data_IF_373290751658
#
_entry.id   IF_373290751658
#
_cell.length_a   1.000
_cell.length_b   1.000
_cell.length_c   1.000
_cell.angle_alpha   90.00
_cell.angle_beta   90.00
_cell.angle_gamma   90.00
#
_symmetry.space_group_name_H-M   'P 1'
#
loop_
_entity.id
_entity.type
_entity.pdbx_description
1 polymer ?
#
# COMPACT_ATOMS: atom_id res chain seq x y z
N UNK A 1 -29.25 20.65 6.98
CA UNK A 1 -29.11 19.33 7.30
C UNK A 1 -27.87 19.21 8.14
N UNK A 2 -27.85 18.20 8.97
CA UNK A 2 -26.71 18.16 10.45
C UNK A 2 -25.36 18.52 9.30
N UNK A 3 -24.27 19.35 10.02
CA UNK A 3 -23.22 19.60 9.40
C UNK A 3 -22.14 18.64 10.31
N UNK A 4 -21.63 17.98 10.22
CA UNK A 4 -20.07 17.43 10.55
C UNK A 4 -19.33 18.77 10.10
N UNK A 5 -18.03 18.64 11.21
CA UNK A 5 -16.98 19.13 11.27
C UNK A 5 -15.88 18.12 11.01
N UNK A 6 -15.06 18.53 10.05
CA UNK A 6 -13.91 18.00 9.90
C UNK A 6 -12.30 18.88 10.00
N UNK A 7 -11.79 17.91 10.52
CA UNK A 7 -10.39 18.80 11.42
C UNK A 7 -9.37 18.29 11.32
N UNK A 8 -8.52 19.02 10.11
CA UNK A 8 -6.92 18.02 9.91
C UNK A 8 -6.29 18.89 10.40
N UNK A 9 -5.41 18.47 11.45
CA UNK A 9 -3.97 19.14 12.54
C UNK A 9 -2.97 19.19 11.75
N UNK A 10 -1.85 20.38 10.81
CA UNK A 10 -1.21 19.78 10.38
C UNK A 10 0.30 19.60 11.09
N UNK A 11 0.53 20.81 12.28
CA UNK A 11 1.25 20.95 12.63
C UNK A 11 1.07 19.56 14.13
N UNK A 12 2.17 18.81 14.13
CA UNK A 12 2.54 18.03 15.36
C UNK A 12 2.14 18.18 16.78
N UNK A 13 1.27 17.41 17.24
CA UNK A 13 0.28 17.64 18.61
C UNK A 13 1.17 17.97 19.53
N UNK A 14 2.46 17.64 19.67
CA UNK A 14 3.73 17.71 21.37
C UNK A 14 3.84 19.03 20.66
N UNK A 15 3.61 19.62 19.42
CA UNK A 15 4.01 21.43 19.58
C UNK A 15 2.61 22.39 20.06
N UNK A 16 1.36 21.63 20.00
CA UNK A 16 0.62 22.21 20.65
C UNK A 16 0.51 22.04 22.14
N UNK A 17 0.96 20.82 21.86
CA UNK A 17 1.01 20.60 23.85
C UNK A 17 2.15 20.81 24.51
N UNK A 18 2.76 21.82 24.89
CA UNK A 18 3.70 22.40 25.82
C UNK A 18 4.41 20.88 27.01
N UNK A 19 5.40 20.92 26.64
CA UNK A 19 5.95 19.15 27.52
C UNK A 19 5.77 20.05 29.14
N UNK A 20 5.33 19.18 30.19
CA UNK A 20 4.79 19.40 31.34
C UNK A 20 5.89 18.77 32.27
N UNK A 21 6.38 19.17 33.84
CA UNK A 21 7.36 18.04 34.39
C UNK A 21 6.78 17.32 35.00
N UNK A 22 5.07 17.33 35.65
CA UNK A 22 4.70 15.48 36.05
C UNK A 22 3.41 15.37 35.77
N UNK A 23 2.77 14.30 35.56
CA UNK A 23 1.38 13.89 35.33
C UNK A 23 0.31 14.08 35.81
N UNK A 24 0.01 15.03 36.27
CA UNK A 24 -0.82 15.73 37.17
C UNK A 24 -1.18 16.81 36.62
N UNK A 25 0.13 17.46 36.05
CA UNK A 25 0.37 19.28 35.48
C UNK A 25 -0.15 18.59 34.46
N UNK A 26 0.54 17.71 33.48
CA UNK A 26 -0.11 17.08 32.44
C UNK A 26 -1.63 16.97 31.99
N UNK A 27 -1.89 16.32 32.88
CA UNK A 27 -3.46 16.02 32.34
C UNK A 27 -4.24 17.81 32.66
N UNK A 28 -3.77 18.46 33.57
CA UNK A 28 -4.73 20.03 33.63
C UNK A 28 -4.21 20.64 32.47
N UNK A 29 -3.28 21.17 32.23
CA UNK A 29 -2.67 21.54 31.00
C UNK A 29 -3.14 20.79 30.03
N UNK A 30 -3.09 19.34 29.29
CA UNK A 30 -4.07 19.18 28.27
C UNK A 30 -5.39 19.49 28.45
N UNK A 31 -5.59 19.04 28.84
CA UNK A 31 -7.65 19.15 29.32
C UNK A 31 -7.92 21.11 28.74
N UNK A 32 -6.85 21.61 29.71
CA UNK A 32 -7.15 22.94 28.76
C UNK A 32 -6.29 23.41 27.59
N UNK A 33 -5.80 22.79 26.77
CA UNK A 33 -5.35 22.95 25.73
C UNK A 33 -6.64 21.88 24.78
N UNK A 34 -6.99 21.04 25.05
CA UNK A 34 -8.06 20.47 24.44
C UNK A 34 -9.41 21.41 24.51
N UNK A 35 -9.23 22.10 25.42
CA UNK A 35 -10.74 23.31 25.30
C UNK A 35 -10.70 24.15 24.77
N UNK A 36 -9.10 24.67 24.69
CA UNK A 36 -8.66 25.93 23.94
C UNK A 36 -8.99 25.56 22.77
N UNK A 37 -8.27 25.14 22.07
CA UNK A 37 -8.44 23.98 20.80
C UNK A 37 -10.04 23.80 20.70
N UNK A 38 -11.12 23.22 21.18
CA UNK A 38 -12.36 22.63 20.63
C UNK A 38 -13.05 24.30 20.77
N UNK A 39 -12.63 24.99 21.61
CA UNK A 39 -13.27 26.48 21.72
C UNK A 39 -12.72 27.51 20.23
N UNK A 40 -11.61 26.99 19.88
CA UNK A 40 -10.78 27.38 18.84
C UNK A 40 -11.63 27.70 17.34
N UNK A 41 -12.16 25.75 17.66
CA UNK A 41 -13.15 25.38 16.30
C UNK A 41 -14.58 25.53 16.25
N UNK A 42 -14.89 26.05 17.39
CA UNK A 42 -15.97 26.40 17.81
C UNK A 42 -16.97 27.77 17.62
N UNK A 43 -15.26 28.83 17.21
CA UNK A 43 -15.92 30.12 17.27
C UNK A 43 -15.77 30.46 15.90
N UNK A 44 -15.23 29.25 14.77
CA UNK A 44 -15.19 29.83 13.78
C UNK A 44 -16.42 29.51 13.08
N UNK A 45 -17.16 30.11 12.38
CA UNK A 45 -18.62 29.86 11.17
C UNK A 45 -18.56 29.42 9.58
N UNK A 46 -17.14 29.46 9.02
CA UNK A 46 -16.75 28.82 7.71
C UNK A 46 -15.40 27.95 7.79
N UNK A 47 -15.62 27.23 7.02
CA UNK A 47 -14.16 26.88 6.35
C UNK A 47 -13.28 27.58 7.06
N UNK A 48 -12.05 27.35 7.21
CA UNK A 48 -10.82 27.86 8.30
C UNK A 48 -9.47 27.30 7.24
N UNK A 49 -8.86 27.93 6.70
CA UNK A 49 -7.21 26.91 6.45
C UNK A 49 -6.29 28.10 6.77
N UNK A 50 -5.01 27.55 8.00
CA UNK A 50 -4.17 28.07 7.98
C UNK A 50 -2.66 27.00 8.06
N UNK A 51 -1.73 27.39 8.80
CA UNK A 51 -0.34 26.99 7.95
C UNK A 51 -0.77 26.06 9.34
N UNK A 52 -1.44 25.69 10.40
CA UNK A 52 -1.58 24.45 11.19
C UNK A 52 -2.89 23.45 11.24
N UNK A 53 -3.51 24.51 10.67
CA UNK A 53 -5.18 23.70 10.64
C UNK A 53 -6.35 24.17 9.89
N UNK A 54 -6.66 22.89 9.00
CA UNK A 54 -7.91 22.88 7.71
C UNK A 54 -9.07 22.72 8.48
N UNK A 55 -9.81 23.76 8.75
CA UNK A 55 -11.28 22.94 9.42
C UNK A 55 -12.06 23.15 7.90
N UNK A 56 -13.43 21.85 8.09
CA UNK A 56 -13.97 22.04 6.95
C UNK A 56 -15.46 21.47 7.42
N UNK A 57 -16.31 22.39 6.77
CA UNK A 57 -17.96 21.71 7.07
C UNK A 57 -18.16 20.55 5.91
N UNK A 58 -18.95 19.56 6.68
CA UNK A 58 -18.98 18.51 5.63
C UNK A 58 -20.78 18.10 5.83
N UNK A 59 -21.53 18.34 4.61
CA UNK A 59 -22.55 18.14 5.42
C UNK A 59 -22.54 16.26 5.45
N UNK A 60 -23.35 15.36 6.66
CA UNK A 60 -23.18 14.16 6.93
C UNK A 60 -23.66 13.25 5.78
N UNK A 61 -24.48 13.90 4.72
CA UNK A 61 -24.82 13.15 3.73
C UNK A 61 -23.79 12.52 2.75
N UNK A 62 -22.94 13.46 2.58
CA UNK A 62 -21.46 13.64 1.67
C UNK A 62 -20.92 12.56 2.43
N UNK A 63 -20.64 12.42 3.77
CA UNK A 63 -20.08 11.62 4.75
C UNK A 63 -19.85 10.24 4.61
N UNK A 64 -21.66 10.11 4.41
CA UNK A 64 -21.93 8.83 4.20
C UNK A 64 -21.68 7.87 2.94
N UNK A 65 -21.94 8.86 1.66
CA UNK A 65 -21.65 8.69 0.17
C UNK A 65 -19.84 8.32 0.07
N UNK A 66 -19.21 8.85 1.02
CA UNK A 66 -17.83 8.67 1.07
C UNK A 66 -17.51 7.38 1.66
N UNK A 67 -18.18 7.26 2.85
CA UNK A 67 -18.18 5.90 3.52
C UNK A 67 -18.31 4.98 2.47
N UNK A 68 -19.35 4.92 1.54
CA UNK A 68 -19.83 3.76 0.95
C UNK A 68 -19.19 3.89 -0.04
N UNK A 69 -18.07 4.09 -0.51
CA UNK A 69 -17.36 4.69 -1.60
C UNK A 69 -18.45 4.86 -3.03
N UNK A 70 -19.22 6.00 -2.95
CA UNK A 70 -20.11 6.28 -3.83
C UNK A 70 -19.42 7.55 -4.27
N UNK A 71 -18.78 8.60 -3.42
CA UNK A 71 -18.54 9.87 -3.63
C UNK A 71 -16.74 10.00 -3.19
N UNK A 72 -15.66 10.22 -4.31
CA UNK A 72 -14.07 10.55 -3.96
C UNK A 72 -13.78 9.29 -2.66
N UNK A 73 -12.85 10.14 -2.33
CA UNK A 73 -12.29 9.45 -1.53
C UNK A 73 -11.80 10.65 -0.09
N UNK A 74 -11.67 10.03 1.25
CA UNK A 74 -11.54 10.40 2.71
C UNK A 74 -10.59 11.60 2.32
N UNK A 75 -9.44 11.46 1.68
CA UNK A 75 -8.57 12.72 1.25
C UNK A 75 -8.79 13.66 1.10
N UNK A 76 -10.01 13.92 -0.07
CA UNK A 76 -10.32 15.32 -0.02
C UNK A 76 -10.83 16.44 0.50
N UNK A 77 -11.07 15.85 1.56
CA UNK A 77 -11.21 16.83 2.94
C UNK A 77 -10.21 17.01 3.50
N UNK A 78 -9.49 16.76 3.03
CA UNK A 78 -7.70 17.78 3.65
C UNK A 78 -7.34 18.13 2.52
N UNK A 79 -7.82 18.31 1.52
CA UNK A 79 -7.08 19.05 -0.03
C UNK A 79 -7.61 20.50 0.55
N UNK A 80 -7.84 22.00 0.02
CA UNK A 80 -7.57 22.74 0.43
C UNK A 80 -8.67 23.28 -0.62
N UNK A 81 -10.25 23.71 -0.39
CA UNK A 81 -11.24 23.95 -0.74
C UNK A 81 -10.86 24.77 -2.58
N UNK A 82 -9.81 25.80 -2.59
CA UNK A 82 -9.54 26.18 -4.11
C UNK A 82 -8.70 25.09 -4.67
N UNK A 83 -7.81 24.41 -4.04
CA UNK A 83 -6.96 23.83 -5.06
C UNK A 83 -7.83 22.38 -5.19
N UNK A 84 -8.80 21.99 -4.51
CA UNK A 84 -9.82 20.91 -5.29
C UNK A 84 -10.42 21.42 -6.08
N UNK A 85 -10.72 22.11 -6.16
CA UNK A 85 -11.80 22.98 -7.42
C UNK A 85 -10.96 23.10 -8.77
N UNK A 86 -10.16 23.55 -8.40
CA UNK A 86 -9.43 23.95 -9.51
C UNK A 86 -8.47 22.43 -10.04
N UNK A 87 -8.41 21.42 -9.07
CA UNK A 87 -8.20 20.21 -9.91
C UNK A 87 -9.33 19.12 -10.44
N UNK A 88 -10.47 19.29 -9.83
CA UNK A 88 -11.84 18.60 -10.26
C UNK A 88 -12.05 20.06 -11.82
N UNK A 89 -12.17 20.90 -11.70
CA UNK A 89 -12.87 21.52 -12.70
C UNK A 89 -11.56 22.64 -13.83
N UNK A 90 -10.41 22.52 -13.70
CA UNK A 90 -9.43 22.56 -14.73
C UNK A 90 -8.98 21.63 -14.94
N UNK A 91 -8.56 20.36 -14.35
CA UNK A 91 -7.21 19.17 -14.50
C UNK A 91 -8.25 18.38 -14.54
N UNK A 92 -8.89 17.66 -13.96
CA UNK A 92 -9.83 16.09 -13.81
C UNK A 92 -10.33 16.12 -16.16
N UNK A 93 -10.91 17.36 -16.03
CA UNK A 93 -11.71 17.14 -17.70
C UNK A 93 -10.58 17.01 -18.47
N UNK A 94 -8.98 17.36 -18.41
CA UNK A 94 -7.94 16.99 -19.34
C UNK A 94 -7.51 15.69 -18.38
N UNK A 95 -7.81 14.90 -17.96
CA UNK A 95 -6.81 13.93 -17.35
C UNK A 95 -7.64 12.63 -18.11
N UNK A 96 -6.99 11.55 -18.32
CA UNK A 96 -7.39 10.28 -18.63
C UNK A 96 -7.38 8.98 -17.58
N UNK A 97 -8.48 8.44 -17.17
CA UNK A 97 -8.28 7.49 -15.60
C UNK A 97 -7.41 6.87 -16.18
N UNK A 98 -6.56 6.75 -15.43
CA UNK A 98 -5.62 5.16 -15.19
C UNK A 98 -5.97 3.94 -15.71
N UNK A 99 -7.50 3.52 -15.33
CA UNK A 99 -8.53 2.28 -15.30
C UNK A 99 -8.29 2.54 -17.42
N UNK A 100 -8.56 3.43 -17.58
CA UNK A 100 -8.59 3.48 -19.09
C UNK A 100 -7.16 2.18 -20.10
N UNK A 101 -6.18 2.33 -19.17
CA UNK A 101 -5.08 1.74 -19.87
C UNK A 101 -4.81 0.83 -19.52
N UNK A 102 -5.29 0.18 -17.99
CA UNK A 102 -5.04 -1.13 -17.12
C UNK A 102 -5.85 -1.19 -16.17
N UNK A 103 -5.31 -2.47 -14.98
CA UNK A 103 -6.59 -2.85 -14.21
C UNK A 103 -5.34 -2.34 -12.80
N UNK A 104 -5.47 -1.56 -11.80
CA UNK A 104 -4.86 -0.91 -10.99
C UNK A 104 -5.00 -1.78 -9.45
N UNK A 105 -4.26 -2.43 -8.75
CA UNK A 105 -4.16 -3.28 -7.96
C UNK A 105 -2.87 -2.86 -6.87
N UNK A 106 -3.44 -3.37 -5.44
CA UNK A 106 -2.42 -3.10 -4.66
C UNK A 106 -1.76 -4.60 -4.56
N UNK A 107 -0.50 -4.55 -4.47
CA UNK A 107 0.56 -5.46 -4.51
C UNK A 107 0.35 -6.58 -3.42
N UNK A 108 0.55 -7.91 -4.02
CA UNK A 108 0.05 -9.01 -2.64
C UNK A 108 0.75 -8.81 -1.27
N UNK A 109 -0.41 -9.49 -0.28
CA UNK A 109 0.07 -9.40 1.03
C UNK A 109 0.05 -10.95 1.40
N UNK A 110 1.43 -11.39 1.42
CA UNK A 110 1.39 -13.14 2.12
C UNK A 110 0.87 -13.07 2.96
N UNK A 111 1.00 -12.28 4.06
CA UNK A 111 0.57 -12.64 5.53
C UNK A 111 1.39 -13.78 5.80
N UNK A 112 2.71 -13.80 5.87
CA UNK A 112 3.63 -14.87 6.43
C UNK A 112 5.29 -14.89 5.65
N UNK A 113 5.16 -13.84 5.31
CA UNK A 113 6.91 -13.25 4.57
C UNK A 113 8.20 -13.93 5.20
N UNK A 114 7.99 -14.33 6.60
CA UNK A 114 9.34 -15.61 6.99
C UNK A 114 9.23 -16.56 6.71
N UNK A 115 8.11 -17.27 5.93
CA UNK A 115 7.76 -18.67 5.30
C UNK A 115 8.12 -18.44 3.74
N UNK A 116 6.97 -17.81 3.14
CA UNK A 116 6.81 -17.87 1.71
C UNK A 116 7.70 -16.77 0.84
N UNK A 117 8.91 -15.81 1.25
CA UNK A 117 9.65 -15.54 1.40
C UNK A 117 10.84 -15.67 1.48
N UNK A 118 11.98 -16.36 0.30
CA UNK A 118 12.85 -16.43 0.33
C UNK A 118 14.43 -15.56 -0.15
N UNK A 119 15.88 -15.73 0.25
CA UNK A 119 17.05 -14.92 -0.59
C UNK A 119 17.22 -15.82 -0.73
N UNK A 120 18.28 -15.76 -2.27
CA UNK A 120 18.87 -16.77 -2.76
C UNK A 120 20.00 -18.05 -2.00
N UNK A 121 20.71 -17.23 -0.74
CA UNK A 121 21.18 -17.95 0.67
C UNK A 121 20.20 -18.66 1.33
N UNK A 122 19.31 -18.19 1.50
CA UNK A 122 18.23 -19.60 1.96
C UNK A 122 17.56 -20.23 1.50
N UNK A 123 17.25 -20.28 -0.22
CA UNK A 123 16.93 -21.48 -1.17
C UNK A 123 18.32 -22.19 -1.45
N UNK A 124 19.26 -22.47 -1.24
CA UNK A 124 20.47 -22.37 -1.73
C UNK A 124 20.60 -23.46 -0.06
N UNK A 125 20.54 -22.83 0.98
CA UNK A 125 20.75 -23.73 2.55
C UNK A 125 19.59 -24.63 2.43
N UNK A 126 18.64 -24.14 1.90
CA UNK A 126 17.29 -25.06 1.58
C UNK A 126 17.33 -26.46 0.83
N UNK A 127 17.86 -26.25 0.07
CA UNK A 127 17.69 -26.91 -1.30
C UNK A 127 16.13 -26.72 -1.44
N UNK A 128 15.48 -25.51 -1.72
CA UNK A 128 13.94 -25.55 -1.73
C UNK A 128 14.19 -26.08 -3.90
N UNK A 129 13.14 -26.60 -4.03
CA UNK A 129 12.61 -26.67 -5.72
C UNK A 129 12.55 -25.84 -6.42
N UNK A 130 13.32 -25.70 -7.54
CA UNK A 130 13.22 -24.53 -8.54
C UNK A 130 11.34 -24.04 -8.82
N UNK A 131 10.80 -25.36 -9.27
CA UNK A 131 9.41 -24.99 -9.39
C UNK A 131 8.77 -24.03 -8.45
N UNK A 132 9.18 -24.17 -7.25
CA UNK A 132 8.40 -23.00 -6.28
C UNK A 132 9.28 -21.49 -6.25
N UNK A 133 10.21 -21.54 -6.82
CA UNK A 133 10.82 -19.75 -6.36
C UNK A 133 10.96 -19.40 -8.20
N UNK A 134 10.86 -20.23 -9.24
CA UNK A 134 11.08 -19.79 -10.39
C UNK A 134 9.34 -19.98 -11.36
N UNK A 135 9.61 -19.51 -11.92
CA UNK A 135 8.11 -19.58 -13.28
C UNK A 135 8.61 -19.41 -15.05
N UNK A 136 7.88 -20.15 -15.63
CA UNK A 136 7.46 -20.32 -17.52
C UNK A 136 7.18 -18.63 -17.05
N UNK A 137 7.69 -17.86 -18.29
CA UNK A 137 7.59 -16.70 -19.12
C UNK A 137 6.36 -17.38 -20.52
N UNK A 138 5.62 -16.70 -20.75
CA UNK A 138 4.37 -16.55 -22.09
C UNK A 138 5.62 -17.35 -23.20
N UNK A 139 6.89 -16.71 -23.26
CA UNK A 139 7.88 -16.66 -24.32
C UNK A 139 8.84 -17.92 -23.98
N UNK A 140 8.04 -18.68 -22.71
CA UNK A 140 8.97 -20.46 -22.56
C UNK A 140 9.83 -19.65 -21.48
N UNK A 141 10.19 -18.68 -21.54
CA UNK A 141 11.65 -18.72 -20.48
C UNK A 141 11.65 -18.92 -19.03
N UNK A 142 12.49 -19.26 -18.59
CA UNK A 142 12.56 -19.23 -16.52
C UNK A 142 13.04 -18.40 -16.37
N UNK A 143 12.34 -17.71 -15.12
CA UNK A 143 12.66 -16.44 -14.42
C UNK A 143 12.30 -16.90 -13.11
N UNK A 144 13.21 -16.46 -12.10
CA UNK A 144 12.88 -16.05 -10.64
C UNK A 144 11.48 -15.39 -10.45
N UNK A 145 11.02 -15.84 -9.55
CA UNK A 145 10.23 -14.99 -9.31
C UNK A 145 10.41 -13.88 -7.92
N UNK A 146 11.44 -13.14 -8.67
CA UNK A 146 11.65 -11.92 -7.77
C UNK A 146 10.57 -11.05 -6.95
N UNK A 147 10.17 -10.87 -5.97
CA UNK A 147 9.37 -9.94 -5.33
C UNK A 147 10.35 -8.80 -4.59
N UNK A 148 9.36 -7.48 -4.95
CA UNK A 148 10.14 -6.10 -4.48
C UNK A 148 9.12 -5.76 -2.99
N UNK A 149 9.67 -5.80 -2.01
CA UNK A 149 9.18 -5.38 -0.51
C UNK A 149 9.01 -4.04 -0.02
N UNK A 150 10.56 -3.29 -0.87
CA UNK A 150 10.49 -2.05 -0.11
C UNK A 150 10.51 -0.63 -1.38
N UNK A 151 10.89 -0.36 -0.76
CA UNK A 151 10.29 1.36 -2.07
C UNK A 151 12.04 1.00 -2.42
N UNK A 152 13.09 1.01 -1.82
CA UNK A 152 14.46 1.12 -1.70
C UNK A 152 14.92 0.20 -3.20
N UNK A 153 13.96 -0.94 -3.54
CA UNK A 153 13.73 -1.57 -4.45
C UNK A 153 13.88 -1.26 -5.97
N UNK A 154 13.07 0.58 -6.18
CA UNK A 154 12.58 0.76 -7.39
C UNK A 154 13.62 2.55 -6.80
N UNK A 155 14.93 2.38 -7.94
CA UNK A 155 15.59 3.32 -7.78
C UNK A 155 15.58 4.82 -9.13
N UNK A 156 14.66 4.43 -10.01
CA UNK A 156 14.32 5.22 -10.80
C UNK A 156 13.36 5.03 -11.77
N UNK A 157 12.83 5.29 -12.36
CA UNK A 157 11.56 5.08 -13.40
C UNK A 157 12.09 4.20 -15.34
N UNK A 158 13.57 4.59 -15.10
CA UNK A 158 14.01 3.40 -16.12
C UNK A 158 15.10 2.32 -15.84
N UNK A 159 15.01 2.75 -14.28
CA UNK A 159 15.89 1.40 -13.88
C UNK A 159 15.18 -0.17 -13.31
N UNK A 160 15.72 -0.76 -13.62
CA UNK A 160 15.26 -1.99 -13.29
C UNK A 160 14.78 -2.14 -11.74
N UNK A 161 13.68 -2.51 -11.74
CA UNK A 161 13.43 -3.15 -9.72
C UNK A 161 14.57 -4.20 -9.59
N UNK A 162 15.01 -4.47 -8.26
CA UNK A 162 15.98 -5.03 -8.15
C UNK A 162 15.37 -5.47 -6.34
N UNK A 163 15.73 -6.97 -6.60
CA UNK A 163 15.49 -7.37 -4.86
C UNK A 163 15.93 -8.87 -4.60
N UNK A 164 16.86 -9.29 -3.35
CA UNK A 164 17.25 -10.51 -3.17
C UNK A 164 16.40 -11.42 -2.57
N UNK A 165 15.26 -10.78 -3.07
CA UNK A 165 14.13 -12.25 -2.44
C UNK A 165 13.25 -12.63 -3.54
N UNK A 166 13.16 -13.94 -3.45
CA UNK A 166 12.21 -14.71 -4.43
C UNK A 166 10.82 -15.14 -3.47
N UNK A 167 9.50 -15.01 -4.29
CA UNK A 167 8.73 -15.13 -3.70
C UNK A 167 8.20 -16.95 -4.05
N UNK A 168 8.15 -17.39 -2.87
CA UNK A 168 7.93 -19.29 -2.84
C UNK A 168 6.14 -19.83 -2.96
N UNK A 169 6.07 -19.90 -4.63
CA UNK A 169 4.58 -20.08 -5.22
C UNK A 169 4.69 -21.33 -4.79
N UNK A 170 3.80 -21.71 -3.80
CA UNK A 170 3.34 -23.24 -3.42
C UNK A 170 1.74 -23.29 -3.50
N UNK A 171 1.04 -23.94 -4.81
CA UNK A 171 0.40 -24.38 -5.13
C UNK A 171 -0.22 -26.01 -5.03
N UNK A 172 0.54 -26.55 -4.62
CA UNK A 172 0.35 -27.78 -4.82
C UNK A 172 -0.40 -28.62 -3.37
N UNK A 173 -1.00 -29.57 -3.73
CA UNK A 173 -1.67 -30.01 -2.55
C UNK A 173 -0.49 -30.70 -1.49
N UNK A 174 -0.74 -30.50 0.06
CA UNK A 174 0.26 -31.46 1.38
C UNK A 174 0.49 -32.73 0.20
N UNK A 175 -0.05 -33.51 -0.28
CA UNK A 175 0.07 -35.05 -0.46
C UNK A 175 1.21 -34.97 -1.64
N UNK A 176 0.80 -34.23 -2.73
CA UNK A 176 1.82 -33.72 -3.60
C UNK A 176 3.10 -32.74 -3.57
N UNK A 177 3.14 -32.65 -2.05
CA UNK A 177 4.39 -31.91 -1.74
C UNK A 177 5.11 -32.89 -0.77
N UNK A 178 4.82 -34.06 -0.56
CA UNK A 178 5.65 -35.22 0.23
C UNK A 178 6.70 -35.51 -0.31
N UNK A 179 8.06 -35.44 1.02
CA UNK A 179 9.43 -35.70 0.47
C UNK A 179 10.07 -34.31 -0.64
N UNK A 180 9.24 -33.43 -0.57
CA UNK A 180 9.89 -31.97 -0.83
C UNK A 180 11.00 -31.05 0.48
N UNK A 181 11.43 -30.49 -0.24
CA UNK A 181 12.13 -29.41 0.83
C UNK A 181 11.60 -28.34 1.32
N UNK A 182 10.42 -28.15 0.49
CA UNK A 182 9.36 -26.78 0.79
C UNK A 182 8.13 -27.69 2.01
N UNK A 183 8.23 -28.64 1.97
CA UNK A 183 7.05 -29.30 2.67
C UNK A 183 7.58 -29.29 4.22
N UNK A 184 9.33 -29.44 4.03
CA UNK A 184 9.75 -29.34 5.45
C UNK A 184 9.67 -27.90 6.32
N UNK A 185 10.04 -26.71 5.49
CA UNK A 185 10.10 -25.53 5.30
C UNK A 185 8.23 -25.06 5.79
N UNK A 186 7.27 -25.82 5.40
CA UNK A 186 5.90 -25.22 6.13
C UNK A 186 5.70 -25.80 7.07
N UNK A 187 6.07 -27.10 7.65
CA UNK A 187 6.11 -28.13 8.70
C UNK A 187 6.79 -27.19 9.50
N UNK A 188 7.44 -26.41 9.47
CA UNK A 188 7.95 -25.69 10.53
C UNK A 188 7.45 -24.97 11.14
N UNK A 189 7.10 -23.91 10.06
CA UNK A 189 6.28 -22.81 10.30
C UNK A 189 4.95 -23.11 11.01
N UNK A 190 4.10 -24.43 10.50
CA UNK A 190 3.19 -25.10 11.35
C UNK A 190 3.64 -25.07 12.62
N UNK A 191 4.74 -25.98 13.01
CA UNK A 191 5.22 -26.13 14.09
C UNK A 191 5.62 -24.65 15.59
N UNK A 192 5.64 -23.22 14.56
CA UNK A 192 5.96 -22.35 15.12
C UNK A 192 4.67 -21.33 15.02
N UNK A 193 3.45 -22.04 14.65
CA UNK A 193 1.83 -21.71 15.05
C UNK A 193 1.81 -20.68 13.39
N UNK A 194 2.27 -20.43 12.63
CA UNK A 194 2.40 -19.32 11.47
C UNK A 194 0.90 -19.63 11.03
N UNK A 195 0.32 -20.73 10.69
CA UNK A 195 -0.81 -21.37 10.29
C UNK A 195 -2.07 -20.70 10.47
N UNK A 196 -1.96 -20.61 11.92
CA UNK A 196 -2.87 -19.71 13.10
C UNK A 196 -2.82 -18.15 12.94
N UNK A 197 -1.93 -17.74 12.09
CA UNK A 197 -1.90 -16.21 12.24
C UNK A 197 -3.44 -15.71 11.01
N UNK A 198 -3.68 -14.64 11.58
CA UNK A 198 -5.21 -14.04 11.53
C UNK A 198 -4.91 -13.88 9.42
N UNK A 199 -3.44 -13.40 9.37
CA UNK A 199 -3.33 -13.05 7.84
C UNK A 199 -3.67 -14.20 6.61
N UNK A 200 -3.67 -15.21 7.50
CA UNK A 200 -3.67 -16.53 6.05
C UNK A 200 -4.58 -17.13 6.78
N UNK A 201 -5.11 -17.53 8.12
CA UNK A 201 -6.30 -18.26 8.80
C UNK A 201 -7.29 -18.69 7.44
N UNK A 202 -7.38 -17.99 6.55
CA UNK A 202 -8.93 -17.70 5.69
C UNK A 202 -8.28 -18.47 4.61
N UNK A 203 -7.17 -19.03 4.49
CA UNK A 203 -6.59 -19.72 3.41
C UNK A 203 -6.41 -21.01 3.38
N UNK A 204 -6.76 -21.85 2.18
CA UNK A 204 -7.18 -23.40 2.57
C UNK A 204 -6.29 -23.68 0.90
N UNK A 205 -5.09 -24.07 0.85
CA UNK A 205 -4.16 -24.49 2.06
C UNK A 205 -3.74 -22.99 2.58
N UNK A 206 -2.94 -22.90 3.48
CA UNK A 206 -2.54 -21.10 4.52
C UNK A 206 -1.78 -20.89 3.27
N UNK A 207 -0.56 -21.92 2.89
CA UNK A 207 0.57 -21.42 2.27
C UNK A 207 0.42 -20.91 1.29
N UNK A 208 -0.75 -21.41 0.42
CA UNK A 208 -1.14 -20.78 -1.30
C UNK A 208 -1.70 -19.41 -0.90
N UNK A 209 -0.79 -18.77 -1.93
CA UNK A 209 -1.62 -17.41 -1.94
C UNK A 209 -2.24 -16.57 -3.17
N UNK A 210 -2.48 -17.72 -4.16
CA UNK A 210 -3.41 -17.88 -5.17
C UNK A 210 -2.65 -17.48 -6.11
N UNK A 211 -3.24 -16.38 -7.35
CA UNK A 211 -2.91 -16.41 -8.75
C UNK A 211 -2.09 -14.70 -8.35
N UNK A 212 -1.21 -14.98 -8.30
CA UNK A 212 -0.27 -13.59 -8.76
C UNK A 212 0.46 -13.36 -9.79
N UNK A 213 0.44 -12.13 -10.36
CA UNK A 213 0.46 -11.52 -11.68
C UNK A 213 1.58 -10.32 -11.52
N UNK A 214 2.48 -10.05 -12.03
CA UNK A 214 3.40 -9.22 -11.65
C UNK A 214 2.78 -7.83 -13.06
N UNK A 215 2.72 -6.78 -12.09
CA UNK A 215 2.50 -5.90 -13.01
C UNK A 215 3.10 -5.36 -14.15
N UNK A 216 2.82 -4.23 -14.84
CA UNK A 216 3.23 -3.67 -15.89
C UNK A 216 4.13 -2.51 -15.40
N UNK A 217 3.53 -1.83 -14.43
CA UNK A 217 3.85 -0.25 -13.50
C UNK A 217 4.02 -0.74 -12.15
N UNK A 218 4.76 0.22 -11.62
CA UNK A 218 4.92 -0.11 -9.98
C UNK A 218 5.09 1.20 -9.69
N UNK A 219 4.38 1.63 -8.86
CA UNK A 219 4.02 2.35 -7.67
C UNK A 219 4.50 2.51 -6.58
N UNK A 220 4.73 2.87 -5.42
CA UNK A 220 5.94 3.05 -4.10
C UNK A 220 4.18 3.50 -3.57
N UNK A 221 3.81 2.76 -2.61
CA UNK A 221 2.69 3.57 -1.81
C UNK A 221 3.12 4.64 -1.33
N UNK A 222 4.19 4.77 -0.74
CA UNK A 222 4.83 5.84 -0.10
C UNK A 222 6.07 5.94 -0.71
N UNK A 223 5.99 7.80 -0.98
CA UNK A 223 6.79 8.28 -1.82
C UNK A 223 7.15 9.57 -1.18
N UNK A 224 8.79 9.71 -0.65
CA UNK A 224 9.39 11.09 -0.16
C UNK A 224 9.62 11.73 -0.92
N UNK A 225 8.28 12.96 -1.33
CA UNK A 225 9.35 14.04 -1.71
C UNK A 225 8.94 14.42 -3.03
N UNK A 226 8.80 13.25 -3.82
CA UNK A 226 9.06 13.13 -5.50
C UNK A 226 7.77 11.42 -5.83
N UNK A 227 7.47 12.02 -6.72
CA UNK A 227 6.59 11.00 -7.85
C UNK A 227 7.44 9.96 -8.28
N UNK A 228 7.36 8.77 -8.01
CA UNK A 228 8.04 7.72 -9.02
C UNK A 228 7.10 6.57 -9.04
N UNK A 229 7.07 6.38 -10.48
CA UNK A 229 6.50 4.66 -11.31
C UNK A 229 7.58 4.11 -12.27
N UNK A 230 7.62 3.45 -12.18
CA UNK A 230 8.84 2.46 -13.06
C UNK A 230 8.19 1.62 -13.87
N UNK A 231 8.72 1.02 -14.46
CA UNK A 231 8.42 -0.15 -15.44
C UNK A 231 8.83 -1.18 -14.88
N UNK A 232 8.17 -2.54 -15.05
CA UNK A 232 8.55 -3.05 -14.85
C UNK A 232 9.02 -4.53 -15.47
N UNK A 233 10.25 -4.40 -16.34
CA UNK A 233 10.84 -4.95 -17.45
C UNK A 233 11.69 -5.98 -16.75
N UNK A 234 11.41 -6.40 -15.32
CA UNK A 234 11.84 -7.75 -15.10
C UNK A 234 10.60 -9.10 -14.60
N UNK A 235 9.56 -8.28 -14.72
CA UNK A 235 8.08 -9.39 -14.43
C UNK A 235 8.21 -9.54 -13.10
N UNK A 236 9.12 -8.62 -11.92
CA UNK A 236 8.87 -8.92 -10.07
C UNK A 236 7.31 -8.60 -10.00
N UNK A 237 7.36 -9.56 -9.45
CA UNK A 237 5.98 -9.94 -8.18
C UNK A 237 6.42 -8.39 -6.90
N UNK A 238 5.51 -7.37 -6.56
CA UNK A 238 5.07 -6.61 -5.57
C UNK A 238 4.34 -7.07 -4.29
N UNK A 239 4.89 -6.40 -3.63
CA UNK A 239 4.54 -6.60 -1.83
C UNK A 239 3.54 -5.88 -2.16
N UNK A 240 2.31 -5.75 -0.98
CA UNK A 240 1.35 -4.69 -0.46
C UNK A 240 1.87 -3.04 -0.30
N UNK A 241 3.30 -3.05 -0.12
CA UNK A 241 4.05 -1.68 -0.22
C UNK A 241 3.93 -1.00 -1.57
N UNK A 242 3.73 -1.37 -2.13
CA UNK A 242 3.47 -0.99 -4.00
C UNK A 242 1.98 -1.27 -4.51
N UNK A 243 1.97 -0.46 -5.28
CA UNK A 243 0.64 -0.59 -6.24
C UNK A 243 0.87 -0.82 -7.50
N UNK A 244 0.79 -2.09 -8.32
CA UNK A 244 0.58 -2.17 -9.61
C UNK A 244 -0.43 -1.48 -10.55
N UNK A 245 -0.03 -1.35 -11.81
CA UNK A 245 -0.94 -1.48 -12.99
C UNK A 245 -0.57 -2.68 -13.86
N UNK A 246 -1.93 -3.45 -13.97
CA UNK A 246 -1.87 -4.20 -15.24
C UNK A 246 -2.16 -4.07 -16.50
N UNK A 247 -1.30 -3.26 -17.33
CA UNK A 247 -1.71 -2.52 -18.46
C UNK A 247 -2.32 -3.77 -19.38
N UNK A 248 -3.48 -3.21 -20.22
CA UNK A 248 -4.25 -3.81 -21.14
C UNK A 248 -3.28 -3.95 -22.36
N UNK A 249 -2.33 -2.92 -22.58
CA UNK A 249 -1.51 -2.94 -24.00
C UNK A 249 -0.27 -3.08 -23.02
N UNK A 250 0.51 -4.42 -23.11
CA UNK A 250 1.75 -4.06 -22.61
C UNK A 250 3.41 -3.49 -22.99
N UNK A 251 2.86 -2.67 -24.57
CA UNK A 251 3.41 -2.36 -25.42
C UNK A 251 3.65 -0.51 -24.79
N UNK A 252 3.00 -0.60 -24.04
CA UNK A 252 2.43 1.00 -24.11
C UNK A 252 2.88 1.26 -21.75
N UNK A 253 3.62 0.36 -21.54
CA UNK A 253 4.08 -0.02 -20.29
C UNK A 253 5.22 1.34 -20.28
N UNK A 254 6.13 1.62 -20.65
CA UNK A 254 7.34 2.35 -21.05
C UNK A 254 6.70 3.65 -20.88
N UNK A 255 5.69 4.24 -22.28
CA UNK A 255 5.69 5.21 -22.27
C UNK A 255 4.45 5.74 -21.38
N UNK A 256 3.52 4.72 -20.93
CA UNK A 256 2.82 5.81 -19.40
C UNK A 256 3.98 5.48 -18.24
N UNK A 257 4.78 4.99 -18.14
CA UNK A 257 5.43 4.98 -16.96
C UNK A 257 6.59 6.56 -17.00
N UNK A 258 6.80 7.09 -18.56
CA UNK A 258 7.58 8.12 -18.59
C UNK A 258 6.40 9.38 -18.36
N UNK A 259 5.07 8.65 -18.86
CA UNK A 259 4.35 10.27 -18.81
C UNK A 259 3.46 10.46 -17.38
N UNK A 260 3.72 9.79 -16.60
CA UNK A 260 3.21 9.34 -15.26
C UNK A 260 4.24 9.97 -14.01
#
# INVERSE_FOLDING_TARGET
LPLARFVCVRTPLEEFFAPSSTPRELDGKRVAAIDAFVRYLDAGSLDRLNEEVLVRRVEQRRLRLLADGQLGAWEDLVVPPDILTSILTKMLPQCTPLSTYGHVASGLRTGANDVLLADAAEIAAEDLELRTWQRTRDDGSMVDNVILTSADNVVSVLGMPMSDERLLLVRDSRRDLEGTNILTRIQRAEREGVHTRQSVRGRDPWYDVGDVHAPHLILPKKQDGRWLVCSNATSAFISDAFIGVHSYDPSLADALAAWM
#
